data_IF_068141619699
#
_entry.id   IF_068141619699
#
_cell.length_a   1.000
_cell.length_b   1.000
_cell.length_c   1.000
_cell.angle_alpha   90.00
_cell.angle_beta   90.00
_cell.angle_gamma   90.00
#
_symmetry.space_group_name_H-M   'P 1'
#
loop_
_entity.id
_entity.type
_entity.pdbx_description
1 polymer ?
#
# COMPACT_ATOMS: atom_id res chain seq x y z
N UNK A 1 -8.10 2.25 8.19
CA UNK A 1 -6.96 2.83 6.69
C UNK A 1 -5.69 1.64 6.65
N UNK A 2 -5.18 1.77 5.59
CA UNK A 2 -4.18 0.91 4.77
C UNK A 2 -2.62 1.08 5.16
N UNK A 3 -2.42 0.39 5.99
CA UNK A 3 -0.76 0.91 6.43
C UNK A 3 0.23 0.16 5.67
N UNK A 4 1.55 0.86 4.70
CA UNK A 4 2.54 -0.55 4.39
C UNK A 4 3.99 0.59 5.05
N UNK A 5 4.83 -0.50 4.65
CA UNK A 5 6.13 -0.20 5.32
C UNK A 5 6.63 0.19 3.82
N UNK A 6 7.28 1.34 4.13
CA UNK A 6 7.86 2.23 3.16
C UNK A 6 9.39 2.36 3.34
N UNK A 7 9.80 1.74 2.01
CA UNK A 7 10.97 1.32 2.09
C UNK A 7 12.54 2.46 2.02
N UNK A 8 11.60 3.64 1.73
CA UNK A 8 12.08 4.47 1.78
C UNK A 8 12.82 5.22 3.16
N UNK A 9 11.56 5.10 3.80
CA UNK A 9 11.61 6.04 5.36
C UNK A 9 11.70 4.93 6.31
N UNK A 10 11.97 3.38 5.88
CA UNK A 10 12.08 2.55 7.04
C UNK A 10 11.47 2.33 7.80
N UNK A 11 9.96 2.51 8.00
CA UNK A 11 8.95 2.45 9.23
C UNK A 11 7.12 2.48 7.92
N UNK A 12 6.85 1.85 8.86
CA UNK A 12 5.45 1.83 8.47
C UNK A 12 4.75 2.77 8.65
N UNK A 13 4.16 3.11 7.57
CA UNK A 13 2.85 4.40 7.62
C UNK A 13 2.03 4.35 6.91
N UNK A 14 0.81 5.36 7.15
CA UNK A 14 -0.37 5.10 6.53
C UNK A 14 -0.27 5.47 5.21
N UNK A 15 -0.70 4.77 4.38
CA UNK A 15 -0.56 5.09 2.69
C UNK A 15 -1.85 6.19 2.63
N UNK A 16 -1.45 7.42 1.58
CA UNK A 16 -2.03 8.22 1.43
C UNK A 16 -3.04 7.89 -0.28
N UNK A 17 -4.00 8.35 -0.11
CA UNK A 17 -5.02 7.66 -1.29
C UNK A 17 -4.82 5.86 -1.58
N UNK A 18 -5.00 4.89 -0.62
CA UNK A 18 -5.35 3.83 -0.66
C UNK A 18 -6.01 3.24 -1.84
N UNK A 19 -6.03 2.77 -2.88
CA UNK A 19 -6.49 2.06 -3.99
C UNK A 19 -6.59 0.59 -3.98
N UNK A 20 -7.14 -0.34 -4.35
CA UNK A 20 -7.08 -1.40 -4.14
C UNK A 20 -7.09 -2.05 -5.88
N UNK A 21 -6.25 -2.67 -6.04
CA UNK A 21 -5.56 -2.69 -7.57
C UNK A 21 -5.24 -4.57 -7.50
N UNK A 22 -5.55 -5.61 -8.72
CA UNK A 22 -5.54 -6.65 -8.87
C UNK A 22 -4.06 -6.47 -9.74
N UNK A 23 -3.11 -7.53 -8.69
CA UNK A 23 -1.88 -7.41 -9.47
C UNK A 23 -1.75 -8.23 -10.87
N UNK A 24 -0.66 -8.20 -12.10
CA UNK A 24 -0.66 -8.92 -13.36
C UNK A 24 -0.57 -10.54 -12.58
N UNK A 25 0.04 -10.84 -11.48
CA UNK A 25 -0.20 -12.27 -11.40
C UNK A 25 -1.84 -12.78 -10.44
N UNK A 26 -2.91 -12.18 -10.75
CA UNK A 26 -3.89 -12.16 -10.21
C UNK A 26 -4.81 -11.47 -8.64
N UNK A 27 -3.28 -11.58 -7.88
CA UNK A 27 -3.59 -11.37 -6.43
C UNK A 27 -4.03 -9.85 -6.07
N UNK A 28 -4.86 -9.85 -5.00
CA UNK A 28 -5.57 -8.40 -4.94
C UNK A 28 -4.28 -7.72 -3.85
N UNK A 29 -4.01 -6.29 -4.30
CA UNK A 29 -2.74 -5.66 -3.30
C UNK A 29 -4.00 -4.12 -3.10
N UNK A 30 -3.38 -3.32 -2.41
CA UNK A 30 -3.65 -2.62 -2.24
C UNK A 30 -2.73 -1.09 -2.45
N UNK A 31 -2.16 -0.41 -3.33
CA UNK A 31 -1.56 0.68 -3.59
C UNK A 31 -1.97 2.22 -3.41
N UNK A 32 -0.97 2.80 -2.55
CA UNK A 32 -1.12 3.64 -2.23
C UNK A 32 0.21 4.86 -2.52
N UNK A 33 0.45 6.04 -2.05
CA UNK A 33 1.42 6.78 -1.94
C UNK A 33 1.80 7.08 -0.57
N UNK A 34 3.33 7.10 -0.22
CA UNK A 34 3.57 7.38 1.00
C UNK A 34 3.92 8.97 1.20
N UNK A 35 2.92 9.60 2.02
CA UNK A 35 2.65 11.07 2.27
C UNK A 35 4.28 11.55 2.46
N UNK A 36 5.35 11.30 3.09
CA UNK A 36 5.96 11.59 3.56
C UNK A 36 7.12 12.02 2.41
N UNK A 37 7.50 10.62 1.67
CA UNK A 37 8.19 10.74 0.58
C UNK A 37 7.71 10.64 -0.94
N UNK A 38 6.68 10.73 -0.72
CA UNK A 38 6.09 10.61 -2.25
C UNK A 38 6.50 9.65 -3.00
N UNK A 39 6.67 8.46 -2.44
CA UNK A 39 6.80 6.99 -3.11
C UNK A 39 5.76 6.46 -3.34
N UNK A 40 5.57 5.59 -3.99
CA UNK A 40 4.33 4.63 -4.46
C UNK A 40 4.31 3.46 -3.32
N UNK A 41 3.53 3.13 -2.73
CA UNK A 41 3.60 1.95 -1.58
C UNK A 41 2.83 1.10 -1.78
N UNK A 42 2.80 -0.36 -1.55
CA UNK A 42 1.76 -1.44 -1.99
C UNK A 42 2.53 -2.55 -1.34
N UNK A 43 1.15 -2.69 -0.87
CA UNK A 43 0.51 -3.58 0.19
C UNK A 43 -0.17 -4.95 -0.24
N UNK A 44 0.69 -6.02 -0.56
CA UNK A 44 0.42 -7.59 -1.54
C UNK A 44 -0.37 -7.95 0.06
N UNK A 45 -1.84 -8.67 -0.15
CA UNK A 45 -2.34 -9.06 1.11
C UNK A 45 -4.23 -8.79 0.42
N UNK A 46 -4.85 -9.51 1.24
CA UNK A 46 -5.86 -9.73 1.53
C UNK A 46 -6.36 -8.54 1.99
N UNK A 47 -6.96 -7.88 1.11
CA UNK A 47 -7.68 -6.41 2.09
C UNK A 47 -8.89 -6.74 2.71
N UNK A 48 -8.38 -6.54 4.31
CA UNK A 48 -9.30 -7.12 5.29
C UNK A 48 -10.78 -6.42 4.71
N UNK A 49 -11.21 -7.65 4.06
CA UNK A 49 -12.82 -7.63 3.45
C UNK A 49 -13.17 -7.77 4.91
N UNK A 50 -13.29 -7.24 5.56
CA UNK A 50 -14.88 -6.52 7.03
C UNK A 50 -15.83 -6.28 6.24
#
# INVERSE_FOLDING_TARGET
MVEAYCVKCRTKREMNDPQSITMKNGKPATQGICPECGTKLFRIGKTPTS
#
